data_IF_334482604450
#
_entry.id   IF_334482604450
#
_cell.length_a   1.000
_cell.length_b   1.000
_cell.length_c   1.000
_cell.angle_alpha   90.00
_cell.angle_beta   90.00
_cell.angle_gamma   90.00
#
_symmetry.space_group_name_H-M   'P 1'
#
loop_
_entity.id
_entity.type
_entity.pdbx_description
1 polymer ?
#
# COMPACT_ATOMS: atom_id res chain seq x y z
N UNK A 1 19.60 2.58 -4.18
CA UNK A 1 20.14 1.15 -4.29
C UNK A 1 19.56 0.21 -3.64
N UNK A 2 19.29 -1.29 -3.85
CA UNK A 2 18.51 -1.99 -2.96
C UNK A 2 19.70 -2.36 -2.13
N UNK A 3 19.47 -2.42 -0.71
CA UNK A 3 20.64 -2.71 0.16
C UNK A 3 20.17 -4.39 0.53
N UNK A 4 21.18 -5.16 0.83
CA UNK A 4 20.99 -6.44 1.69
C UNK A 4 20.88 -6.35 2.91
N UNK A 5 19.65 -6.86 3.08
CA UNK A 5 18.94 -6.92 4.39
C UNK A 5 19.39 -8.37 5.02
N UNK A 6 20.11 -8.28 6.44
CA UNK A 6 20.01 -9.96 7.19
C UNK A 6 18.95 -9.72 8.01
N UNK A 7 18.25 -11.30 8.37
CA UNK A 7 17.47 -11.04 9.69
C UNK A 7 17.05 -12.98 9.96
N UNK A 8 17.54 -12.74 11.01
CA UNK A 8 17.10 -14.20 11.43
C UNK A 8 15.11 -14.79 11.63
N UNK A 9 15.23 -16.02 11.12
CA UNK A 9 14.00 -16.39 10.71
C UNK A 9 14.06 -17.92 11.38
N UNK A 10 13.27 -18.70 12.64
CA UNK A 10 13.67 -20.06 12.69
C UNK A 10 14.91 -20.47 12.91
N UNK A 11 15.53 -19.53 13.39
CA UNK A 11 16.96 -20.15 14.34
C UNK A 11 17.99 -20.31 12.88
N UNK A 12 17.19 -19.42 11.64
CA UNK A 12 18.47 -19.57 10.76
C UNK A 12 18.54 -17.55 10.27
N UNK A 13 19.66 -17.86 9.77
CA UNK A 13 20.12 -16.10 9.10
C UNK A 13 19.65 -16.32 7.50
N UNK A 14 18.70 -15.43 7.42
CA UNK A 14 18.22 -15.14 5.89
C UNK A 14 18.77 -13.85 5.49
N UNK A 15 19.43 -13.75 4.10
CA UNK A 15 19.27 -12.44 3.28
C UNK A 15 18.16 -12.64 2.70
N UNK A 16 17.93 -10.81 2.07
CA UNK A 16 16.95 -10.37 1.02
C UNK A 16 17.80 -8.67 0.14
N UNK A 17 17.67 -9.07 -0.60
CA UNK A 17 18.09 -7.65 -1.49
C UNK A 17 16.37 -7.03 -1.29
N UNK A 18 16.21 -6.01 -0.60
CA UNK A 18 15.27 -4.70 -0.56
C UNK A 18 15.33 -3.50 -0.30
N UNK A 19 14.21 -3.19 0.71
CA UNK A 19 14.64 -1.67 1.35
C UNK A 19 13.35 -1.54 2.17
N UNK A 20 13.00 -0.01 3.02
CA UNK A 20 11.87 0.15 2.90
C UNK A 20 10.78 0.42 2.02
N UNK A 21 9.75 0.67 2.23
CA UNK A 21 8.28 0.50 1.24
C UNK A 21 8.32 2.39 1.55
N UNK A 22 8.07 2.36 0.42
CA UNK A 22 7.67 3.88 -0.06
C UNK A 22 6.95 4.23 -1.08
N UNK A 23 5.88 5.30 -0.73
CA UNK A 23 5.04 5.90 -2.07
C UNK A 23 5.45 6.97 -2.21
N UNK A 24 6.13 7.46 -3.20
CA UNK A 24 6.50 8.98 -3.11
C UNK A 24 5.23 9.72 -3.77
N UNK A 25 5.12 11.08 -3.16
CA UNK A 25 6.12 11.97 -2.73
C UNK A 25 6.17 11.58 -1.19
N UNK A 26 5.22 11.81 -0.78
CA UNK A 26 4.83 11.43 0.99
C UNK A 26 5.10 10.36 1.84
N UNK A 27 5.29 9.08 1.47
CA UNK A 27 4.77 8.19 2.09
C UNK A 27 6.02 7.42 2.19
N UNK A 28 6.56 7.48 3.51
CA UNK A 28 8.08 6.19 4.04
C UNK A 28 7.84 5.17 4.85
N UNK A 29 7.47 4.19 4.78
CA UNK A 29 7.46 3.08 5.98
C UNK A 29 8.63 2.67 6.55
N UNK A 30 9.27 3.41 7.34
CA UNK A 30 10.80 3.02 7.81
C UNK A 30 10.46 1.76 8.94
N UNK A 31 9.55 1.25 9.41
CA UNK A 31 9.27 -0.25 10.11
C UNK A 31 8.77 -1.34 8.84
N UNK A 32 8.28 -0.91 7.47
CA UNK A 32 8.09 -2.08 6.73
C UNK A 32 9.22 -1.90 5.71
N UNK A 33 9.87 -3.33 5.35
CA UNK A 33 10.69 -3.80 4.46
C UNK A 33 10.18 -5.14 3.48
N UNK A 34 10.36 -4.36 2.04
CA UNK A 34 10.13 -5.41 0.93
C UNK A 34 11.27 -6.18 0.76
N UNK A 35 11.25 -7.29 0.49
CA UNK A 35 12.84 -7.86 0.58
C UNK A 35 11.96 -8.87 -0.79
N UNK A 36 13.49 -9.49 -1.46
CA UNK A 36 13.51 -10.99 -2.22
C UNK A 36 14.27 -11.23 -1.92
N UNK A 37 14.21 -12.19 -1.66
CA UNK A 37 14.69 -13.72 -0.63
C UNK A 37 16.43 -13.98 -1.45
N UNK A 38 17.35 -14.11 -1.51
CA UNK A 38 18.39 -14.61 -1.64
C UNK A 38 18.46 -16.10 -1.37
N UNK A 39 18.14 -17.04 -2.16
CA UNK A 39 18.39 -18.63 -2.67
C UNK A 39 17.19 -18.68 -2.85
N UNK A 40 16.52 -19.73 -3.94
CA UNK A 40 15.11 -20.17 -3.71
C UNK A 40 14.12 -20.70 -2.39
N UNK A 41 13.07 -20.45 -2.37
CA UNK A 41 12.15 -21.88 -1.42
C UNK A 41 13.46 -21.77 0.18
N UNK A 42 13.95 -21.24 0.70
CA UNK A 42 14.15 -21.42 1.84
C UNK A 42 12.81 -21.46 3.09
N UNK A 43 13.30 -22.61 3.48
CA UNK A 43 11.75 -22.85 4.54
C UNK A 43 10.48 -22.48 4.33
N UNK A 44 10.04 -22.59 3.45
CA UNK A 44 8.43 -22.34 2.84
C UNK A 44 8.05 -21.25 2.93
N UNK A 45 9.44 -19.69 2.95
CA UNK A 45 9.08 -18.87 2.67
C UNK A 45 8.89 -18.55 0.97
N UNK A 46 8.04 -17.70 1.16
CA UNK A 46 8.28 -17.12 -0.63
C UNK A 46 9.08 -16.32 -1.46
N UNK A 47 9.57 -16.21 -2.13
CA UNK A 47 10.91 -15.72 -2.86
C UNK A 47 10.55 -13.91 -2.26
N UNK A 48 9.32 -13.43 -2.23
CA UNK A 48 9.23 -11.74 -2.16
C UNK A 48 7.90 -11.61 -0.67
N UNK A 49 9.00 -11.11 0.42
CA UNK A 49 8.18 -10.69 1.86
C UNK A 49 8.23 -9.68 2.11
N UNK A 50 7.42 -9.30 2.90
CA UNK A 50 7.10 -7.96 3.79
C UNK A 50 7.88 -8.05 5.39
N UNK A 51 8.84 -6.95 5.54
CA UNK A 51 9.04 -7.65 7.20
C UNK A 51 8.79 -6.30 7.88
N UNK A 52 7.18 -6.22 8.83
CA UNK A 52 7.09 -5.36 9.31
C UNK A 52 7.88 -5.31 11.00
N UNK A 53 8.92 -4.47 11.18
CA UNK A 53 9.54 -4.26 12.46
C UNK A 53 8.60 -3.93 13.55
N UNK A 54 8.39 -4.45 14.49
CA UNK A 54 8.30 -3.19 15.87
C UNK A 54 8.78 -2.04 16.08
N UNK A 55 7.86 -1.38 16.18
CA UNK A 55 8.17 0.42 16.51
C UNK A 55 8.95 0.46 18.12
N UNK A 56 9.50 0.82 18.12
CA UNK A 56 10.19 1.08 19.64
C UNK A 56 8.78 1.69 20.46
N UNK A 57 8.27 2.69 20.38
CA UNK A 57 7.34 3.33 20.99
C UNK A 57 5.97 3.27 20.89
N UNK A 58 5.69 1.50 20.55
CA UNK A 58 4.45 1.22 20.60
C UNK A 58 4.48 -0.71 20.27
N UNK A 59 5.17 -1.23 22.00
CA UNK A 59 5.03 -2.78 22.13
C UNK A 59 3.70 -2.67 21.91
N UNK A 60 2.41 -2.82 22.15
CA UNK A 60 0.99 -2.75 22.10
C UNK A 60 0.43 -2.93 20.86
N UNK A 61 0.92 -2.37 20.03
CA UNK A 61 0.59 -2.06 18.58
C UNK A 61 0.62 -3.78 17.85
N UNK A 62 2.26 -3.52 17.88
CA UNK A 62 3.27 -4.96 17.51
C UNK A 62 2.37 -6.13 17.74
N UNK A 63 1.74 -6.43 18.90
CA UNK A 63 1.37 -7.52 19.69
C UNK A 63 -0.31 -7.65 19.33
N UNK A 64 -0.60 -6.87 18.96
CA UNK A 64 -2.53 -6.53 18.93
C UNK A 64 -1.84 -6.56 17.09
N UNK A 65 -1.22 -6.46 16.02
CA UNK A 65 -1.13 -6.71 14.88
C UNK A 65 -1.14 -8.54 14.78
N UNK A 66 0.13 -9.26 15.74
CA UNK A 66 0.39 -10.46 15.40
C UNK A 66 -1.13 -11.64 16.12
N UNK A 67 -1.53 -10.89 16.85
CA UNK A 67 -2.67 -11.46 17.52
C UNK A 67 -3.80 -11.91 16.45
N UNK A 68 -3.75 -10.70 16.10
CA UNK A 68 -5.12 -10.28 14.62
C UNK A 68 -4.56 -11.06 13.85
N UNK A 69 -3.54 -11.48 13.24
CA UNK A 69 -2.91 -12.29 11.94
C UNK A 69 -3.36 -13.97 12.31
N UNK A 70 -3.21 -13.95 13.78
CA UNK A 70 -3.97 -15.28 14.47
C UNK A 70 -5.18 -15.94 14.33
N UNK A 71 -5.90 -14.64 14.76
CA UNK A 71 -7.36 -14.77 14.59
C UNK A 71 -7.81 -14.92 13.34
N UNK A 72 -7.26 -14.09 12.49
CA UNK A 72 -7.92 -14.13 10.70
C UNK A 72 -7.35 -15.34 10.05
N UNK A 73 -6.39 -16.09 10.71
CA UNK A 73 -5.49 -17.17 9.77
C UNK A 73 -6.33 -17.83 8.78
N UNK A 74 -7.45 -17.85 8.69
CA UNK A 74 -8.66 -18.39 7.70
C UNK A 74 -8.53 -17.53 6.30
N UNK A 75 -8.49 -16.12 6.51
CA UNK A 75 -8.33 -15.09 5.46
C UNK A 75 -6.97 -14.58 4.73
N UNK A 76 -6.01 -15.33 5.97
CA UNK A 76 -4.34 -15.39 4.82
C UNK A 76 -4.21 -15.86 3.38
N UNK A 77 -3.85 -15.08 3.09
CA UNK A 77 -3.13 -15.20 1.27
C UNK A 77 -4.76 -14.66 0.42
N UNK A 78 -5.54 -14.10 0.82
CA UNK A 78 -6.80 -14.13 0.34
C UNK A 78 -7.42 -12.95 0.24
N UNK A 79 -7.59 -12.35 1.30
CA UNK A 79 -8.13 -10.72 1.90
C UNK A 79 -6.79 -10.62 2.61
N UNK A 80 -6.20 -11.05 3.19
CA UNK A 80 -5.00 -9.88 3.94
C UNK A 80 -3.81 -10.87 3.87
N UNK A 81 -2.45 -10.25 3.90
CA UNK A 81 -1.11 -11.36 3.57
C UNK A 81 -1.27 -12.56 5.11
N UNK A 82 -0.26 -13.36 4.23
CA UNK A 82 -0.28 -14.19 5.10
C UNK A 82 1.49 -13.77 6.02
N UNK A 83 0.81 -14.42 6.91
CA UNK A 83 1.72 -14.07 8.46
C UNK A 83 2.55 -15.24 8.55
N UNK A 84 3.74 -15.55 8.37
CA UNK A 84 4.74 -17.14 8.81
C UNK A 84 5.49 -17.06 9.79
N UNK A 85 5.15 -15.91 10.80
CA UNK A 85 5.88 -15.90 11.97
C UNK A 85 6.66 -14.53 12.39
N UNK A 86 7.53 -15.10 13.42
CA UNK A 86 8.49 -13.82 13.93
C UNK A 86 9.63 -14.01 13.36
N UNK A 87 10.34 -12.18 12.87
CA UNK A 87 12.06 -12.76 12.53
C UNK A 87 12.40 -11.95 13.93
N UNK A 88 13.63 -11.68 13.63
CA UNK A 88 14.54 -10.49 13.97
C UNK A 88 15.41 -9.91 13.26
N UNK A 89 15.52 -8.53 13.22
CA UNK A 89 16.33 -7.80 12.47
C UNK A 89 17.41 -6.51 13.18
N UNK A 90 18.67 -6.69 13.40
CA UNK A 90 19.47 -6.42 14.17
C UNK A 90 18.95 -6.19 15.92
N UNK A 91 18.50 -7.38 16.49
CA UNK A 91 17.99 -7.62 17.49
C UNK A 91 16.08 -7.45 17.80
N UNK A 92 15.65 -6.29 16.64
CA UNK A 92 14.29 -5.88 16.94
C UNK A 92 13.48 -6.81 16.14
N UNK A 93 12.12 -7.80 16.73
CA UNK A 93 11.21 -8.33 16.48
C UNK A 93 10.56 -7.46 15.00
N UNK A 94 10.44 -8.58 14.16
CA UNK A 94 9.55 -8.33 12.81
C UNK A 94 8.50 -9.60 12.63
N UNK A 95 7.48 -9.01 12.12
CA UNK A 95 6.51 -9.76 11.57
C UNK A 95 6.65 -10.25 10.20
N UNK A 96 7.02 -11.35 10.11
CA UNK A 96 7.36 -11.65 8.26
C UNK A 96 5.69 -12.19 7.99
N UNK A 97 5.76 -11.35 6.53
CA UNK A 97 4.59 -10.90 5.78
C UNK A 97 5.08 -11.57 4.56
N UNK A 98 3.88 -12.32 3.44
CA UNK A 98 3.75 -12.06 2.22
C UNK A 98 3.63 -11.23 1.09
N UNK A 99 4.27 -10.41 1.12
CA UNK A 99 3.72 -9.56 -0.21
C UNK A 99 2.73 -9.93 -1.49
N UNK A 100 1.40 -8.58 -1.03
CA UNK A 100 0.22 -9.12 -1.38
C UNK A 100 0.46 -8.45 -2.94
N UNK A 101 1.53 -8.13 -3.61
CA UNK A 101 1.68 -7.12 -4.29
C UNK A 101 0.66 -5.82 -4.62
N UNK A 102 0.26 -5.65 -5.94
CA UNK A 102 -0.67 -4.83 -6.36
C UNK A 102 -0.27 -3.22 -5.56
N UNK A 103 -1.11 -2.18 -5.67
CA UNK A 103 -0.74 -1.02 -5.06
C UNK A 103 -1.71 -0.59 -4.38
N UNK A 104 -1.76 0.33 -3.33
CA UNK A 104 -2.41 1.17 -2.39
C UNK A 104 -3.34 1.74 -3.19
N UNK A 105 -4.83 1.73 -2.69
CA UNK A 105 -5.67 2.56 -2.74
C UNK A 105 -5.27 4.26 -3.21
N UNK A 106 -4.49 4.90 -2.91
CA UNK A 106 -3.79 5.90 -2.36
C UNK A 106 -2.40 5.94 -3.64
N UNK A 107 -2.56 4.94 -4.30
CA UNK A 107 -1.19 5.54 -5.37
C UNK A 107 -1.75 6.37 -6.32
N UNK A 108 -1.07 6.63 -6.88
CA UNK A 108 -1.83 7.77 -8.30
C UNK A 108 -1.90 7.12 -9.33
N UNK A 109 -1.35 6.10 -9.97
CA UNK A 109 -1.27 5.07 -10.57
C UNK A 109 -2.79 4.06 -10.62
N UNK A 110 -3.53 4.18 -9.51
CA UNK A 110 -4.74 3.80 -9.02
C UNK A 110 -5.78 3.75 -10.27
N UNK A 111 -6.47 2.62 -11.19
CA UNK A 111 -7.37 2.82 -12.21
C UNK A 111 -8.63 3.22 -11.84
N UNK A 112 -9.40 4.18 -12.86
CA UNK A 112 -10.45 4.61 -12.45
C UNK A 112 -11.59 3.49 -12.01
N UNK A 113 -11.96 3.26 -11.11
CA UNK A 113 -13.14 1.91 -10.61
C UNK A 113 -14.70 2.85 -10.63
N UNK A 114 -15.60 1.98 -11.22
CA UNK A 114 -16.79 2.83 -10.74
C UNK A 114 -17.44 2.60 -9.43
N UNK A 115 -18.07 3.30 -9.00
CA UNK A 115 -18.07 3.56 -7.65
C UNK A 115 -18.77 1.95 -7.29
N UNK A 116 -19.96 1.53 -7.99
CA UNK A 116 -20.76 0.17 -7.68
C UNK A 116 -19.71 -0.54 -7.50
N UNK A 117 -18.78 -0.48 -8.41
CA UNK A 117 -17.88 -1.92 -8.35
C UNK A 117 -17.02 -1.98 -6.97
N UNK A 118 -16.87 -0.97 -6.78
CA UNK A 118 -15.39 -0.41 -5.76
C UNK A 118 -16.23 -0.64 -4.43
N UNK A 119 -17.58 -0.43 -4.35
CA UNK A 119 -18.43 -0.79 -3.22
C UNK A 119 -18.28 -2.55 -2.96
N UNK A 120 -18.96 -2.71 -4.16
CA UNK A 120 -19.36 -4.34 -3.81
C UNK A 120 -18.23 -5.00 -3.36
N UNK A 121 -16.77 -4.38 -4.14
CA UNK A 121 -15.72 -4.96 -4.16
C UNK A 121 -14.78 -4.56 -2.83
N UNK A 122 -14.81 -3.60 -1.95
CA UNK A 122 -14.54 -3.29 -0.45
C UNK A 122 -15.18 -3.72 0.40
N UNK A 123 -16.67 -4.01 -0.09
CA UNK A 123 -17.49 -4.66 0.96
C UNK A 123 -16.71 -5.96 1.51
N UNK A 124 -16.79 -6.97 0.74
CA UNK A 124 -16.11 -8.34 0.84
C UNK A 124 -14.89 -8.53 2.14
N UNK A 125 -14.05 -7.80 1.89
CA UNK A 125 -12.78 -7.75 2.76
C UNK A 125 -13.19 -7.53 3.86
N UNK A 126 -13.88 -6.56 4.17
CA UNK A 126 -14.67 -6.03 5.70
C UNK A 126 -15.15 -6.27 6.30
N UNK A 127 -16.27 -6.93 5.50
CA UNK A 127 -18.00 -7.86 5.98
C UNK A 127 -16.89 -9.07 6.64
N UNK A 128 -15.97 -9.80 5.71
CA UNK A 128 -15.48 -11.19 6.36
C UNK A 128 -14.52 -10.84 8.09
N UNK A 129 -13.32 -10.19 7.67
CA UNK A 129 -13.12 -8.98 8.52
C UNK A 129 -13.99 -9.06 10.09
N UNK A 130 -14.68 -8.23 9.84
CA UNK A 130 -15.97 -7.83 11.05
C UNK A 130 -16.59 -8.91 11.63
N UNK A 131 -17.11 -10.00 10.73
CA UNK A 131 -17.69 -11.11 11.06
C UNK A 131 -16.72 -12.01 11.92
N UNK A 132 -15.46 -11.95 11.57
CA UNK A 132 -14.27 -12.94 12.76
C UNK A 132 -14.60 -12.06 13.73
N UNK A 133 -15.12 -11.12 14.27
CA UNK A 133 -15.42 -10.12 15.37
C UNK A 133 -14.12 -9.76 15.68
N UNK A 134 -13.33 -8.52 14.16
CA UNK A 134 -12.84 -7.72 14.47
C UNK A 134 -12.79 -6.24 13.96
N UNK A 135 -13.06 -5.22 14.25
CA UNK A 135 -13.33 -3.71 14.06
C UNK A 135 -11.94 -3.50 13.41
N UNK A 136 -11.72 -2.83 12.50
CA UNK A 136 -10.87 -1.94 11.91
C UNK A 136 -11.27 -0.55 12.65
N UNK A 137 -10.38 0.09 13.26
CA UNK A 137 -10.25 1.39 13.59
C UNK A 137 -9.45 2.45 12.44
N UNK A 138 -8.43 1.77 11.85
CA UNK A 138 -7.65 2.11 10.88
C UNK A 138 -7.45 1.98 9.48
N UNK A 139 -9.14 2.22 9.10
CA UNK A 139 -9.82 1.96 7.27
C UNK A 139 -9.15 2.85 6.64
N UNK A 140 -8.00 3.35 6.07
CA UNK A 140 -7.65 4.40 5.27
C UNK A 140 -7.59 3.63 3.79
N UNK A 141 -7.14 4.86 2.83
CA UNK A 141 -6.23 4.24 1.31
C UNK A 141 -5.06 4.23 1.45
N UNK A 142 -4.01 4.07 2.63
CA UNK A 142 -2.76 3.52 2.49
C UNK A 142 -2.83 1.60 3.28
N UNK A 143 -3.85 1.16 3.54
CA UNK A 143 -4.28 0.39 4.31
C UNK A 143 -4.86 -0.48 3.43
N UNK A 144 -5.56 -0.02 2.31
CA UNK A 144 -6.43 -1.19 1.33
C UNK A 144 -5.25 -1.24 -0.47
N UNK A 145 -5.36 -2.37 -0.43
CA UNK A 145 -4.42 -2.94 -1.74
C UNK A 145 -5.37 -3.44 -2.61
N UNK A 146 -5.32 -2.51 -4.27
CA UNK A 146 -5.88 -3.09 -5.10
C UNK A 146 -4.87 -4.17 -6.10
N UNK A 147 -5.55 -5.67 -5.66
CA UNK A 147 -4.53 -6.42 -6.31
C UNK A 147 -4.75 -6.95 -7.64
N UNK A 148 -4.39 -8.19 -8.12
CA UNK A 148 -4.26 -8.72 -9.37
C UNK A 148 -5.78 -9.39 -9.04
N UNK A 149 -6.66 -9.70 -10.50
CA UNK A 149 -7.56 -10.01 -10.47
C UNK A 149 -8.90 -9.32 -10.27
N UNK A 150 -8.19 -8.07 -9.36
CA UNK A 150 -9.68 -6.78 -9.17
C UNK A 150 -10.15 -7.11 -7.54
N UNK A 151 -9.07 -7.62 -6.70
CA UNK A 151 -9.28 -7.84 -5.44
C UNK A 151 -9.23 -7.27 -4.51
N UNK A 152 -9.43 -6.46 -3.37
CA UNK A 152 -9.19 -5.82 -2.51
C UNK A 152 -8.20 -6.29 -1.43
N UNK A 153 -7.23 -6.19 -1.04
CA UNK A 153 -6.84 -6.81 0.47
C UNK A 153 -6.27 -5.49 1.27
N UNK A 154 -6.64 -6.29 2.85
CA UNK A 154 -6.42 -5.03 3.92
C UNK A 154 -4.91 -5.84 4.22
N UNK A 155 -4.14 -4.48 4.97
CA UNK A 155 -3.09 -4.18 5.29
C UNK A 155 -3.37 -3.68 6.76
N UNK A 156 -2.56 -3.90 7.17
CA UNK A 156 -1.70 -3.04 8.79
C UNK A 156 -3.03 -3.62 10.07
N UNK A 157 -2.66 -4.11 11.12
CA UNK A 157 -3.79 -4.88 12.03
C UNK A 157 -3.24 -3.53 13.38
N UNK A 158 -2.87 -3.20 13.64
CA UNK A 158 -1.93 -2.55 14.48
C UNK A 158 -3.15 -1.59 15.30
N UNK A 159 -4.15 -1.06 14.41
CA UNK A 159 -5.84 -0.25 15.47
C UNK A 159 -6.82 -1.30 15.21
N UNK A 160 -7.01 -2.22 15.78
CA UNK A 160 -7.89 -3.14 15.49
C UNK A 160 -8.74 -3.47 17.10
N UNK A 161 -9.91 -3.24 17.38
CA UNK A 161 -10.68 -3.95 18.60
C UNK A 161 -11.05 -5.63 18.27
N UNK A 162 -10.79 -6.80 18.67
CA UNK A 162 -10.96 -7.90 18.60
C UNK A 162 -11.93 -8.43 19.86
N UNK A 163 -12.49 -9.26 19.00
CA UNK A 163 -13.61 -9.92 20.01
C UNK A 163 -15.00 -9.20 20.31
N UNK A 164 -15.46 -8.17 19.18
CA UNK A 164 -16.61 -7.67 18.96
C UNK A 164 -17.95 -8.27 18.84
N UNK A 165 -18.87 -7.51 19.27
CA UNK A 165 -20.01 -8.67 18.58
C UNK A 165 -20.22 -8.84 17.04
N UNK A 166 -20.64 -9.83 16.59
CA UNK A 166 -20.71 -10.28 15.03
C UNK A 166 -22.78 -9.99 15.01
N UNK A 167 -23.06 -9.29 15.68
CA UNK A 167 -24.34 -9.18 15.61
C UNK A 167 -24.35 -8.68 13.46
N UNK A 168 -25.88 -9.13 12.73
CA UNK A 168 -25.68 -9.12 11.78
C UNK A 168 -26.08 -7.11 11.66
N UNK A 169 -27.07 -6.75 11.99
CA UNK A 169 -27.12 -5.47 12.05
C UNK A 169 -25.96 -4.68 12.40
N UNK A 170 -25.42 -4.76 13.75
CA UNK A 170 -24.06 -4.35 14.00
C UNK A 170 -22.56 -4.35 12.60
N UNK A 171 -22.63 -5.36 12.65
CA UNK A 171 -21.53 -5.62 11.77
C UNK A 171 -21.91 -5.17 10.78
N UNK A 172 -23.15 -5.17 9.67
CA UNK A 172 -23.69 -4.02 8.53
C UNK A 172 -23.55 -2.83 8.63
N UNK A 173 -23.60 -2.74 9.65
CA UNK A 173 -23.28 -0.66 9.87
C UNK A 173 -22.09 -0.34 9.96
N UNK A 174 -21.10 -1.23 10.76
CA UNK A 174 -19.89 -1.14 10.94
C UNK A 174 -19.02 -1.03 9.72
N UNK A 175 -19.31 -1.96 8.67
CA UNK A 175 -19.15 -2.42 7.24
C UNK A 175 -19.36 -1.21 6.29
N UNK A 176 -20.58 -0.68 6.46
CA UNK A 176 -21.38 0.25 5.59
C UNK A 176 -20.56 1.79 6.09
N UNK A 177 -20.85 1.90 7.14
CA UNK A 177 -19.38 3.02 7.22
C UNK A 177 -18.20 3.25 6.86
N UNK A 178 -17.55 2.15 6.94
CA UNK A 178 -16.74 2.11 6.26
C UNK A 178 -15.96 2.13 4.88
N UNK A 179 -17.25 1.17 3.87
CA UNK A 179 -16.96 1.35 2.69
C UNK A 179 -17.52 2.77 2.14
N UNK A 180 -18.19 3.45 3.19
CA UNK A 180 -18.62 4.74 2.56
C UNK A 180 -17.74 6.05 2.91
N UNK A 181 -17.01 5.72 3.63
CA UNK A 181 -15.31 6.32 4.01
C UNK A 181 -14.63 6.09 3.31
N UNK A 182 -14.42 4.94 2.85
CA UNK A 182 -13.20 4.58 1.62
C UNK A 182 -13.79 5.18 0.39
N UNK A 183 -14.76 4.85 -0.19
CA UNK A 183 -15.28 5.44 -1.58
C UNK A 183 -15.29 6.82 -1.74
N UNK A 184 -15.59 7.32 -0.92
CA UNK A 184 -15.61 8.73 -0.47
C UNK A 184 -14.15 9.16 -1.00
N UNK A 185 -13.21 9.16 0.35
CA UNK A 185 -11.81 9.31 0.23
C UNK A 185 -11.52 9.37 -1.33
N UNK A 186 -11.37 7.69 -1.94
CA UNK A 186 -10.89 7.46 -3.22
C UNK A 186 -11.32 8.77 -4.26
N UNK A 187 -12.77 8.48 -4.22
CA UNK A 187 -13.33 9.83 -5.03
C UNK A 187 -12.96 11.02 -5.33
N UNK A 188 -13.09 11.65 -3.94
CA UNK A 188 -12.05 12.87 -4.06
C UNK A 188 -10.79 12.88 -4.59
N UNK A 189 -9.90 11.91 -4.28
CA UNK A 189 -8.42 12.00 -4.28
C UNK A 189 -8.78 11.77 -5.77
N UNK A 190 -9.26 11.24 -6.51
CA UNK A 190 -9.20 10.91 -7.94
C UNK A 190 -9.96 12.07 -8.68
N UNK A 191 -10.61 12.39 -8.42
CA UNK A 191 -11.22 14.23 -8.66
C UNK A 191 -9.81 14.85 -9.16
N UNK A 192 -9.52 15.09 -7.47
CA UNK A 192 -8.00 15.98 -7.35
C UNK A 192 -7.44 15.35 -8.62
N UNK A 193 -6.70 14.81 -8.20
CA UNK A 193 -5.39 13.84 -9.61
C UNK A 193 -5.76 14.21 -11.02
N UNK A 194 -7.27 13.97 -11.60
CA UNK A 194 -7.44 14.42 -12.28
C UNK A 194 -7.64 16.18 -12.98
N UNK A 195 -7.96 16.71 -11.63
CA UNK A 195 -7.77 18.12 -12.15
C UNK A 195 -6.39 18.78 -12.04
N UNK A 196 -5.12 17.92 -11.30
CA UNK A 196 -3.70 18.11 -11.54
C UNK A 196 -3.11 17.52 -12.81
N UNK A 197 -3.66 16.95 -13.29
CA UNK A 197 -3.18 16.29 -14.53
C UNK A 197 -3.99 17.20 -15.63
N UNK A 198 -5.11 17.70 -15.64
CA UNK A 198 -5.68 18.81 -16.39
C UNK A 198 -4.88 19.78 -16.25
N UNK A 199 -4.39 20.26 -15.25
CA UNK A 199 -3.88 21.44 -14.90
C UNK A 199 -2.16 21.44 -15.31
N UNK A 200 -1.08 20.30 -15.46
CA UNK A 200 -0.37 20.42 -15.47
C UNK A 200 -0.17 20.01 -17.49
N UNK A 201 -1.74 19.78 -18.14
CA UNK A 201 -1.59 19.48 -19.64
C UNK A 201 -2.10 21.08 -19.75
N UNK A 202 -2.67 21.59 -19.40
CA UNK A 202 -2.77 23.17 -20.39
C UNK A 202 -1.75 24.23 -19.54
N UNK A 203 -0.68 23.78 -18.88
CA UNK A 203 0.34 24.66 -18.64
C UNK A 203 2.03 23.83 -19.28
N UNK A 204 1.74 22.55 -19.85
CA UNK A 204 2.94 22.48 -20.31
C UNK A 204 2.44 22.69 -21.64
N UNK A 205 1.28 22.59 -22.41
CA UNK A 205 0.94 23.42 -23.21
C UNK A 205 1.04 24.20 -23.68
N UNK A 206 0.57 25.50 -22.79
CA UNK A 206 1.48 26.29 -22.76
C UNK A 206 2.74 27.34 -22.59
N UNK A 207 3.38 26.48 -21.86
CA UNK A 207 4.92 26.52 -22.07
C UNK A 207 5.72 25.84 -23.14
N UNK A 208 5.04 24.85 -24.25
CA UNK A 208 5.35 24.44 -25.37
C UNK A 208 5.22 25.99 -26.09
N UNK A 209 4.10 26.06 -26.17
CA UNK A 209 3.85 27.30 -27.19
C UNK A 209 4.37 28.36 -27.17
N UNK A 210 4.63 28.90 -25.95
CA UNK A 210 5.52 30.45 -25.43
C UNK A 210 7.44 30.34 -26.08
N UNK A 211 7.71 28.70 -25.74
CA UNK A 211 9.18 28.47 -26.17
C UNK A 211 8.89 28.17 -27.74
N UNK A 212 8.61 28.06 -28.17
CA UNK A 212 7.72 28.04 -30.08
C UNK A 212 8.05 29.28 -30.19
N UNK A 213 7.22 30.30 -29.90
CA UNK A 213 6.89 31.86 -30.21
C UNK A 213 8.50 32.00 -29.60
N UNK A 214 9.19 32.53 -28.81
CA UNK A 214 10.41 32.86 -28.51
C UNK A 214 11.82 32.67 -30.00
N UNK A 215 11.51 31.40 -30.24
CA UNK A 215 12.24 30.51 -31.20
C UNK A 215 11.61 31.56 -32.28
N UNK A 216 10.91 32.11 -32.98
CA UNK A 216 10.36 32.98 -34.42
C UNK A 216 10.88 34.19 -34.17
N UNK A 217 11.07 34.68 -32.96
CA UNK A 217 11.39 36.18 -33.17
C UNK A 217 12.75 36.85 -32.56
N UNK A 218 13.88 35.44 -33.05
CA UNK A 218 15.53 36.06 -33.01
C UNK A 218 15.54 36.43 -34.67
N UNK A 219 15.97 37.72 -34.76
CA UNK A 219 16.55 37.75 -36.14
C UNK A 219 17.44 36.72 -36.92
N UNK A 220 17.63 36.13 -37.62
CA UNK A 220 18.26 35.10 -38.71
C UNK A 220 19.62 36.28 -38.57
N UNK A 221 20.65 36.50 -38.28
CA UNK A 221 22.02 37.39 -38.57
C UNK A 221 21.87 37.01 -39.93
N UNK A 222 21.85 37.92 -40.98
CA UNK A 222 22.58 37.85 -42.22
C UNK A 222 24.16 38.13 -42.40
N UNK A 223 25.14 37.56 -41.97
CA UNK A 223 26.42 37.63 -41.89
C UNK A 223 26.56 37.71 -43.56
N UNK A 224 26.70 38.17 -44.34
CA UNK A 224 27.61 38.88 -45.46
C UNK A 224 28.96 37.91 -45.97
N UNK A 225 29.25 37.54 -47.06
CA UNK A 225 30.08 36.69 -47.69
C UNK A 225 30.21 37.66 -48.91
N UNK A 226 31.13 39.07 -49.30
CA UNK A 226 31.32 39.57 -50.28
C UNK A 226 32.81 40.23 -50.56
N UNK A 227 33.46 39.24 -50.92
CA UNK A 227 34.72 39.71 -51.66
C UNK A 227 36.05 39.78 -50.54
#
# INVERSE_FOLDING_TARGET
>A
MASSVAFEFQSQTLSGRGGPVSFPPHFYFKNVIKLALEGGDLQGLPREIVLKKKDAENESLFETEQRCYDKLHYLQGRLIPRYYGLASIDGTPALVLSDVGGITMLNEGMPWLAESYLRETLRKPLEEIRAAGVLLEDVSLTNMHYCGGGVFRVLDFELVKMDQSVDGPVVREDVDSQVESLVDRYQERQVAIRELQSFWKQHSAVDCWKSSQKNELLPRDVGGSAY
#
